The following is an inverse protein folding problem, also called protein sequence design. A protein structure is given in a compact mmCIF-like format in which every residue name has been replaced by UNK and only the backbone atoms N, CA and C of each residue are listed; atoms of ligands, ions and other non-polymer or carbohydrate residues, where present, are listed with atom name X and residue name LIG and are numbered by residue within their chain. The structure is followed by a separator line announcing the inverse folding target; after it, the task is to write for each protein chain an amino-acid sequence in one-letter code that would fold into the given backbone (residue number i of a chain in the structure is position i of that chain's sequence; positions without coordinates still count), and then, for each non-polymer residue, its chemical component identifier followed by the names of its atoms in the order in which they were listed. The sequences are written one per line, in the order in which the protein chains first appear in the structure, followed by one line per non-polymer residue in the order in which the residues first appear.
data_IF_296037702172
#
_entry.id   IF_296037702172
#
_cell.length_a   1.000
_cell.length_b   1.000
_cell.length_c   1.000
_cell.angle_alpha   90.00
_cell.angle_beta   90.00
_cell.angle_gamma   90.00
#
_symmetry.space_group_name_H-M   'P 1'
#
loop_
_entity.id
_entity.type
_entity.pdbx_description
1 polymer ?
#
# COMPACT_ATOMS: atom_id res chain seq x y z
N UNK A 1 20.18 -0.36 -19.73
CA UNK A 1 18.98 0.35 -19.61
C UNK A 1 18.73 1.50 -20.17
N UNK A 2 17.57 1.58 -20.73
CA UNK A 2 17.53 3.01 -21.97
C UNK A 2 17.01 4.19 -21.33
N UNK A 3 17.77 5.57 -21.43
CA UNK A 3 17.09 6.73 -20.95
C UNK A 3 15.40 6.95 -21.16
N UNK A 4 15.13 6.22 -21.71
CA UNK A 4 13.78 6.33 -22.08
C UNK A 4 12.79 5.38 -20.90
N UNK A 5 13.77 4.62 -20.62
CA UNK A 5 13.38 3.53 -19.58
C UNK A 5 13.13 4.66 -17.77
N UNK A 6 14.43 5.00 -17.20
CA UNK A 6 14.20 5.88 -16.52
C UNK A 6 13.42 7.02 -16.46
N UNK A 7 12.93 7.76 -17.25
CA UNK A 7 12.47 8.90 -17.70
C UNK A 7 10.83 7.99 -17.71
N UNK A 8 10.19 7.06 -18.40
CA UNK A 8 9.05 6.46 -17.89
C UNK A 8 8.77 5.99 -16.59
N UNK A 9 10.10 5.53 -15.61
CA UNK A 9 10.01 5.17 -14.16
C UNK A 9 9.64 6.29 -13.45
N UNK A 10 10.23 7.70 -13.67
CA UNK A 10 9.91 8.49 -12.88
C UNK A 10 8.67 9.45 -13.43
N UNK A 11 8.07 9.26 -14.62
CA UNK A 11 6.60 10.23 -14.76
C UNK A 11 5.80 8.92 -14.69
N UNK A 12 5.92 7.96 -14.22
CA UNK A 12 4.78 6.54 -13.89
C UNK A 12 4.82 6.92 -12.18
N UNK A 13 6.10 7.12 -11.27
CA UNK A 13 6.12 7.26 -10.16
C UNK A 13 5.58 8.73 -9.87
N UNK A 14 5.94 9.54 -10.31
CA UNK A 14 5.31 11.09 -10.01
C UNK A 14 3.80 10.98 -10.19
N UNK A 15 3.35 10.72 -11.46
CA UNK A 15 1.76 10.53 -11.59
C UNK A 15 1.28 9.40 -10.56
N UNK A 16 1.62 8.38 -10.05
CA UNK A 16 0.98 7.33 -8.90
C UNK A 16 1.04 8.25 -8.01
N UNK A 17 1.79 8.25 -7.80
CA UNK A 17 2.45 9.29 -6.03
C UNK A 17 1.59 10.57 -5.84
N UNK A 18 1.32 11.13 -6.98
CA UNK A 18 0.58 12.51 -7.18
C UNK A 18 -0.83 12.43 -7.33
N UNK A 19 -1.20 11.80 -7.62
CA UNK A 19 -2.65 11.06 -7.52
C UNK A 19 -2.90 10.61 -6.14
N UNK A 20 -2.64 9.29 -5.51
CA UNK A 20 -2.40 9.11 -4.21
C UNK A 20 -2.53 10.09 -3.38
N UNK A 21 -1.55 10.75 -3.30
CA UNK A 21 -1.52 12.26 -2.37
C UNK A 21 -2.28 13.02 -2.61
N UNK A 22 -2.48 13.22 -3.97
CA UNK A 22 -3.89 14.65 -4.10
C UNK A 22 -5.25 14.08 -3.26
N UNK A 23 -5.59 12.94 -3.52
CA UNK A 23 -7.26 11.98 -2.88
C UNK A 23 -6.88 12.44 -1.16
N UNK A 24 -5.74 12.09 -0.97
CA UNK A 24 -5.68 11.98 0.60
C UNK A 24 -5.50 13.40 1.16
N UNK A 25 -4.94 14.72 0.78
CA UNK A 25 -4.94 15.48 1.03
C UNK A 25 -6.56 16.65 0.74
N UNK A 26 -6.80 15.52 -0.42
CA UNK A 26 -8.44 16.02 -0.44
C UNK A 26 -9.33 15.66 0.59
N UNK A 27 -9.43 14.85 1.34
CA UNK A 27 -10.39 14.11 1.77
C UNK A 27 -9.64 14.65 3.32
N UNK A 28 -8.84 15.20 3.70
CA UNK A 28 -8.87 16.40 4.72
C UNK A 28 -9.28 17.57 3.88
N UNK A 29 -9.50 18.59 3.21
CA UNK A 29 -9.87 19.66 2.88
C UNK A 29 -10.81 19.51 2.86
N UNK A 30 -11.91 18.33 1.89
CA UNK A 30 -13.29 18.27 2.04
C UNK A 30 -14.26 18.19 3.27
N UNK A 31 -13.39 17.46 4.25
CA UNK A 31 -13.64 17.12 5.24
C UNK A 31 -13.51 18.72 5.71
N UNK A 32 -12.00 19.66 6.43
CA UNK A 32 -12.25 20.68 7.32
C UNK A 32 -13.60 21.35 6.68
N UNK A 33 -13.73 21.69 5.18
CA UNK A 33 -14.51 22.80 4.62
C UNK A 33 -15.55 22.63 5.23
N UNK A 34 -16.41 20.84 5.17
CA UNK A 34 -17.43 20.46 5.70
C UNK A 34 -17.68 20.52 7.16
N UNK A 35 -16.75 20.89 8.00
CA UNK A 35 -16.17 20.92 9.24
C UNK A 35 -16.60 22.72 9.66
N UNK A 36 -16.56 23.29 8.69
CA UNK A 36 -16.46 24.71 8.57
C UNK A 36 -15.16 25.62 9.21
N UNK A 37 -14.40 24.51 9.20
CA UNK A 37 -12.74 25.14 8.86
C UNK A 37 -12.28 25.57 8.32
N UNK A 38 -11.79 27.02 8.62
CA UNK A 38 -11.32 27.33 7.09
C UNK A 38 -9.57 26.29 6.62
N UNK A 39 -9.43 26.74 5.23
CA UNK A 39 -8.22 26.35 4.80
C UNK A 39 -7.17 27.29 3.88
N UNK A 40 -6.20 27.73 4.56
CA UNK A 40 -5.27 28.79 3.68
C UNK A 40 -5.01 28.12 2.87
N UNK A 41 -3.89 27.17 2.79
CA UNK A 41 -2.82 26.41 1.98
C UNK A 41 -3.59 25.10 1.42
N UNK A 42 -3.67 24.31 0.30
CA UNK A 42 -3.78 23.13 -0.36
C UNK A 42 -2.41 22.83 -1.01
N UNK A 43 -1.53 22.07 -0.93
CA UNK A 43 -0.11 22.22 -1.41
C UNK A 43 -0.31 20.30 -1.79
N UNK A 44 0.09 20.59 -3.42
CA UNK A 44 1.01 19.34 -3.86
C UNK A 44 1.80 19.12 -3.93
N UNK A 45 2.86 18.62 -3.11
CA UNK A 45 4.68 18.47 -3.09
C UNK A 45 4.84 19.39 -1.72
N UNK A 46 6.42 19.81 -1.73
CA UNK A 46 6.89 20.09 -0.87
C UNK A 46 7.93 21.24 -1.63
N UNK A 47 8.53 22.54 -1.11
CA UNK A 47 9.36 23.30 -1.51
C UNK A 47 8.31 24.66 -2.31
N UNK A 48 9.50 25.28 -2.55
CA UNK A 48 9.01 26.80 -3.62
C UNK A 48 7.87 25.94 -4.69
N UNK A 49 6.92 27.13 -4.44
CA UNK A 49 5.45 26.81 -5.66
C UNK A 49 5.80 27.09 -6.42
N UNK A 50 5.75 25.90 -8.07
CA UNK A 50 5.64 26.32 -9.24
C UNK A 50 4.76 26.85 -9.75
N UNK A 51 3.64 26.31 -9.12
CA UNK A 51 1.88 27.43 -9.72
C UNK A 51 1.68 27.57 -8.44
N UNK A 52 1.00 28.61 -8.30
CA UNK A 52 -0.40 29.10 -6.75
C UNK A 52 -0.92 29.92 -8.01
N UNK A 53 -2.79 29.58 -7.26
CA UNK A 53 -3.71 30.18 -7.75
C UNK A 53 -4.32 30.07 -6.01
N UNK A 54 -5.63 30.90 -5.65
CA UNK A 54 -6.61 31.17 -5.00
C UNK A 54 -7.86 30.79 -5.37
N UNK A 55 -8.32 30.12 -4.55
CA UNK A 55 -10.07 29.78 -5.05
C UNK A 55 -11.17 30.65 -4.66
N UNK A 56 -12.30 30.67 -5.11
CA UNK A 56 -13.22 31.42 -4.38
C UNK A 56 -13.35 31.33 -3.01
N UNK A 57 -13.09 30.22 -2.21
CA UNK A 57 -13.24 30.27 -0.97
C UNK A 57 -11.84 30.83 0.38
N UNK A 58 -10.75 31.24 -1.11
CA UNK A 58 -9.46 32.14 -0.10
C UNK A 58 -8.13 30.90 -0.08
N UNK A 59 -8.85 29.80 -0.41
CA UNK A 59 -7.51 28.75 0.09
C UNK A 59 -6.70 28.99 -1.32
N UNK A 60 -5.45 28.69 -0.99
CA UNK A 60 -4.37 28.96 -1.78
C UNK A 60 -3.82 27.65 -2.22
N UNK A 61 -4.18 26.95 -3.35
CA UNK A 61 -3.56 25.76 -3.94
C UNK A 61 -1.95 26.17 -4.69
N UNK A 62 -1.11 25.11 -4.47
CA UNK A 62 0.27 25.23 -4.51
C UNK A 62 0.52 23.46 -5.38
N UNK A 63 1.41 24.30 -6.61
CA UNK A 63 1.82 22.62 -6.66
C UNK A 63 3.45 22.86 -6.81
N UNK A 64 4.46 21.69 -5.88
CA UNK A 64 5.66 21.82 -6.02
C UNK A 64 6.41 21.35 -6.41
N UNK A 65 7.79 21.27 -6.45
CA UNK A 65 8.68 20.37 -7.51
C UNK A 65 8.80 18.79 -6.29
N UNK A 66 8.67 18.59 -5.40
CA UNK A 66 9.43 17.65 -4.95
C UNK A 66 8.12 16.78 -4.36
N UNK A 67 7.49 15.56 -5.15
CA UNK A 67 5.97 14.70 -5.18
C UNK A 67 6.10 14.14 -4.63
N UNK A 68 6.69 14.13 -3.04
CA UNK A 68 7.08 12.82 -2.35
C UNK A 68 5.71 13.10 -0.97
N UNK A 69 4.90 13.83 -1.20
CA UNK A 69 3.95 14.27 -0.52
C UNK A 69 2.80 15.38 -0.55
N UNK A 70 2.01 15.87 0.08
CA UNK A 70 1.22 17.31 0.35
C UNK A 70 1.17 17.74 1.58
N UNK A 71 0.27 18.75 1.70
CA UNK A 71 -0.47 19.07 3.03
C UNK A 71 -1.35 20.43 2.93
N UNK A 72 -2.76 20.01 3.60
CA UNK A 72 -3.48 20.68 3.75
C UNK A 72 -3.08 21.85 5.24
N UNK A 73 -2.86 22.67 4.98
CA UNK A 73 -3.04 23.75 6.06
C UNK A 73 -4.41 24.12 6.77
N UNK A 74 -4.77 23.86 7.48
CA UNK A 74 -6.21 24.22 8.27
C UNK A 74 -5.94 25.84 8.50
N UNK A 75 -6.69 26.78 9.00
CA UNK A 75 -6.66 27.83 9.51
C UNK A 75 -6.50 28.11 11.14
N UNK A 76 -5.21 28.60 11.58
CA UNK A 76 -5.17 28.67 12.94
C UNK A 76 -4.84 26.70 13.40
N UNK A 77 -4.13 26.45 12.14
CA UNK A 77 -3.37 25.11 12.85
C UNK A 77 -2.15 25.33 13.82
N UNK A 78 -1.45 26.40 13.75
CA UNK A 78 -0.59 26.61 14.84
C UNK A 78 -1.16 26.83 16.19
N UNK A 79 -0.62 26.06 17.54
CA UNK A 79 -0.95 25.69 18.49
C UNK A 79 -1.25 27.41 19.16
N UNK A 80 -2.23 27.58 19.82
CA UNK A 80 -2.62 29.11 20.38
C UNK A 80 -1.37 29.27 21.61
N UNK A 81 -0.21 28.58 22.09
CA UNK A 81 0.26 29.04 22.94
C UNK A 81 1.47 29.06 21.76
N UNK A 82 1.51 29.05 20.83
CA UNK A 82 3.17 28.88 20.19
C UNK A 82 2.35 30.22 19.03
N UNK A 83 1.50 30.48 18.71
CA UNK A 83 1.13 31.53 17.42
C UNK A 83 1.47 32.82 18.00
N UNK A 84 2.12 33.80 17.24
CA UNK A 84 2.66 35.06 17.63
C UNK A 84 1.15 35.59 17.31
N UNK A 85 1.70 37.32 18.31
CA UNK A 85 0.51 38.02 18.15
C UNK A 85 -0.51 38.25 17.15
N UNK A 86 0.14 38.56 16.07
CA UNK A 86 -0.08 38.45 14.59
C UNK A 86 -0.95 37.23 13.99
N UNK A 87 -0.38 36.24 14.03
CA UNK A 87 -1.49 34.82 13.81
C UNK A 87 -2.64 34.73 13.99
N UNK A 88 -2.58 35.22 15.86
CA UNK A 88 -3.67 35.13 16.40
C UNK A 88 -4.83 36.30 16.30
N UNK A 89 -4.59 37.67 15.99
CA UNK A 89 -5.62 38.52 15.34
C UNK A 89 -5.90 38.00 14.08
N UNK A 90 -5.44 37.07 13.50
CA UNK A 90 -5.32 36.84 12.10
C UNK A 90 -6.51 35.47 12.23
N UNK A 91 -6.85 35.06 13.25
CA UNK A 91 -7.65 34.02 13.52
C UNK A 91 -9.00 34.50 13.39
N UNK A 92 -10.01 33.68 12.74
CA UNK A 92 -11.59 33.91 12.25
C UNK A 92 -11.84 33.25 13.74
N UNK A 93 -12.47 33.27 15.02
CA UNK A 93 -13.13 33.08 15.97
C UNK A 93 -14.09 32.11 14.82
N UNK A 94 -14.08 30.57 15.64
CA UNK A 94 -14.95 29.47 15.28
C UNK A 94 -14.82 29.23 13.70
N UNK A 95 -13.70 29.70 13.28
CA UNK A 95 -12.96 29.17 12.13
C UNK A 95 -11.62 28.06 11.69
N UNK A 96 -10.87 28.52 13.22
CA UNK A 96 -10.01 27.64 13.25
C UNK A 96 -9.77 25.97 13.71
N UNK A 97 -9.16 25.62 13.29
CA UNK A 97 -8.93 24.18 14.20
C UNK A 97 -9.36 23.94 15.03
N UNK A 98 -8.27 24.56 16.22
CA UNK A 98 -8.28 24.13 17.59
C UNK A 98 -9.55 24.44 17.83
N UNK A 99 -10.62 25.55 17.44
CA UNK A 99 -11.65 25.67 17.98
C UNK A 99 -12.98 24.83 17.93
N UNK A 100 -12.70 23.78 17.14
CA UNK A 100 -13.55 22.40 16.70
C UNK A 100 -13.69 21.36 17.75
N UNK A 101 -14.62 21.10 18.17
CA UNK A 101 -14.75 19.97 18.87
C UNK A 101 -13.57 18.78 18.17
N UNK A 102 -13.42 17.78 19.60
CA UNK A 102 -12.51 16.54 19.14
C UNK A 102 -13.00 15.58 18.15
N UNK A 103 -13.94 16.21 18.15
CA UNK A 103 -15.11 15.01 17.16
C UNK A 103 -14.85 15.28 16.13
N UNK A 104 -14.93 16.80 15.98
CA UNK A 104 -14.91 17.11 14.24
C UNK A 104 -13.52 17.53 13.87
N UNK A 105 -11.94 17.68 14.62
CA UNK A 105 -10.92 17.35 14.31
C UNK A 105 -10.61 15.73 13.88
N UNK A 106 -10.97 14.92 14.60
CA UNK A 106 -10.94 13.16 14.54
C UNK A 106 -11.39 13.46 12.94
N UNK A 107 -13.11 13.86 12.44
CA UNK A 107 -13.41 13.49 11.26
C UNK A 107 -12.67 14.10 10.24
N UNK A 108 -12.27 15.35 10.41
CA UNK A 108 -10.85 15.93 8.98
C UNK A 108 -9.70 15.16 9.35
N UNK A 109 -8.90 14.87 10.28
CA UNK A 109 -7.54 13.65 9.94
C UNK A 109 -8.39 12.29 9.52
N UNK A 110 -9.29 11.77 9.70
CA UNK A 110 -9.52 10.55 9.32
C UNK A 110 -9.98 10.48 7.88
N UNK A 111 -10.61 11.47 7.68
CA UNK A 111 -10.92 11.82 6.07
C UNK A 111 -9.84 11.63 4.83
N UNK A 112 -8.76 11.83 5.09
CA UNK A 112 -7.74 11.42 4.16
C UNK A 112 -7.17 10.16 4.18
N UNK A 113 -7.18 9.44 5.16
CA UNK A 113 -7.11 7.70 4.93
C UNK A 113 -8.29 7.50 4.23
N UNK A 114 -9.94 7.85 4.89
CA UNK A 114 -10.81 7.11 3.93
C UNK A 114 -10.99 7.92 2.43
N UNK A 115 -10.48 8.90 2.14
CA UNK A 115 -10.47 9.09 0.74
C UNK A 115 -9.34 7.94 -0.20
N UNK A 116 -8.01 7.80 0.65
CA UNK A 116 -7.76 6.51 -0.38
C UNK A 116 -8.56 5.57 -0.33
N UNK A 117 -9.08 5.03 0.66
CA UNK A 117 -10.08 3.97 0.21
C UNK A 117 -11.17 3.69 -0.66
N UNK A 118 -11.03 5.27 -0.76
CA UNK A 118 -12.83 5.75 -1.72
C UNK A 118 -12.03 5.36 -3.49
N UNK A 119 -11.15 5.97 -3.38
CA UNK A 119 -9.99 6.06 -4.70
C UNK A 119 -9.72 4.28 -4.99
N UNK A 120 -8.96 3.85 -3.36
CA UNK A 120 -8.80 2.44 -4.62
C UNK A 120 -10.11 1.52 -4.75
N UNK A 121 -11.37 1.90 -4.24
CA UNK A 121 -12.44 0.83 -4.65
C UNK A 121 -13.27 1.57 -5.81
N UNK A 122 -12.68 3.12 -6.27
CA UNK A 122 -13.58 3.89 -7.61
C UNK A 122 -12.40 3.11 -8.56
N UNK A 123 -11.23 3.40 -8.60
CA UNK A 123 -9.92 2.01 -9.54
C UNK A 123 -10.42 1.10 -9.58
N UNK A 124 -10.69 0.08 -8.60
CA UNK A 124 -10.73 -1.36 -8.81
C UNK A 124 -12.69 -1.46 -9.63
N UNK A 125 -13.48 -0.67 -9.35
CA UNK A 125 -14.70 -0.61 -10.11
C UNK A 125 -14.71 -0.42 -11.47
N UNK A 126 -13.61 0.33 -11.63
CA UNK A 126 -13.42 1.27 -12.89
C UNK A 126 -12.91 0.27 -13.56
N UNK A 127 -11.27 -0.45 -13.82
CA UNK A 127 -11.04 -1.48 -13.65
C UNK A 127 -11.56 -2.73 -13.97
N UNK A 128 -12.81 -3.29 -12.80
CA UNK A 128 -13.36 -4.01 -13.71
C UNK A 128 -14.43 -4.05 -14.48
N UNK A 129 -15.31 -2.66 -14.38
CA UNK A 129 -16.02 -2.26 -15.69
C UNK A 129 -15.40 -2.34 -17.10
N UNK A 130 -14.42 -2.04 -17.03
CA UNK A 130 -13.92 -2.04 -18.69
C UNK A 130 -12.41 -2.58 -19.20
N UNK A 131 -11.77 -3.46 -17.99
CA UNK A 131 -10.84 -4.62 -18.25
C UNK A 131 -11.36 -6.09 -17.96
N UNK A 132 -12.44 -5.92 -16.82
CA UNK A 132 -12.52 -6.87 -16.35
C UNK A 132 -11.68 -7.55 -15.21
N UNK A 133 -12.72 -8.38 -14.12
CA UNK A 133 -11.38 -9.47 -13.36
C UNK A 133 -10.66 -9.75 -13.51
N UNK A 134 -9.08 -10.08 -13.39
CA UNK A 134 -8.26 -11.12 -12.96
C UNK A 134 -8.40 -12.27 -12.54
N UNK A 135 -8.90 -13.44 -12.84
CA UNK A 135 -9.36 -14.42 -12.76
C UNK A 135 -7.84 -15.49 -11.93
N UNK A 136 -7.55 -16.07 -11.30
CA UNK A 136 -6.30 -16.94 -11.16
C UNK A 136 -7.04 -18.56 -11.94
N UNK A 137 -6.37 -19.08 -13.12
CA UNK A 137 -6.83 -20.14 -13.25
C UNK A 137 -6.68 -20.82 -12.56
N UNK A 138 -7.02 -22.60 -12.59
CA UNK A 138 -6.23 -23.70 -12.12
C UNK A 138 -5.11 -24.19 -12.81
N UNK A 139 -4.38 -23.97 -14.28
CA UNK A 139 -3.72 -24.26 -14.84
C UNK A 139 -2.21 -23.68 -14.10
N UNK A 140 -1.24 -24.54 -14.58
CA UNK A 140 0.26 -23.78 -13.96
C UNK A 140 0.72 -22.63 -15.41
N UNK A 141 1.13 -22.00 -14.76
CA UNK A 141 2.03 -21.26 -16.03
C UNK A 141 3.29 -21.13 -15.67
N UNK A 142 4.19 -21.14 -14.39
CA UNK A 142 5.04 -21.25 -14.55
C UNK A 142 5.54 -21.89 -12.95
N UNK A 143 6.38 -23.26 -13.68
CA UNK A 143 7.70 -23.78 -12.64
C UNK A 143 8.70 -23.20 -12.26
N UNK A 144 8.67 -22.65 -10.82
CA UNK A 144 10.25 -22.30 -9.86
C UNK A 144 11.42 -23.27 -10.55
N UNK A 145 12.54 -22.78 -11.06
CA UNK A 145 13.59 -23.77 -11.11
C UNK A 145 13.47 -24.24 -9.37
N UNK A 146 14.44 -25.40 -9.60
CA UNK A 146 14.67 -25.96 -7.76
C UNK A 146 13.71 -26.32 -7.11
N UNK A 147 12.32 -25.70 -7.32
CA UNK A 147 11.05 -25.84 -6.82
C UNK A 147 10.54 -27.28 -6.26
N UNK A 148 9.96 -27.59 -5.58
CA UNK A 148 9.13 -29.00 -5.33
C UNK A 148 8.33 -29.59 -6.29
N UNK A 149 8.01 -28.87 -6.87
CA UNK A 149 6.75 -29.37 -8.09
C UNK A 149 8.17 -29.82 -9.44
N UNK A 150 8.92 -28.75 -9.62
CA UNK A 150 10.08 -29.10 -10.75
C UNK A 150 10.47 -30.67 -10.90
N UNK A 151 11.34 -30.84 -8.82
CA UNK A 151 11.84 -31.82 -8.43
C UNK A 151 10.82 -33.54 -8.85
N UNK A 152 9.17 -32.67 -8.83
CA UNK A 152 8.52 -33.99 -9.12
C UNK A 152 8.16 -33.97 -10.37
N UNK A 153 8.09 -33.07 -11.46
CA UNK A 153 8.27 -32.94 -12.71
C UNK A 153 6.96 -32.84 -12.82
N UNK A 154 6.38 -31.42 -12.45
CA UNK A 154 5.48 -30.63 -12.43
C UNK A 154 5.87 -30.38 -13.77
N UNK A 155 4.86 -29.63 -14.98
CA UNK A 155 5.03 -28.85 -16.38
C UNK A 155 4.05 -27.72 -15.94
N UNK A 156 4.80 -26.92 -16.95
CA UNK A 156 3.80 -25.54 -17.43
C UNK A 156 2.42 -26.53 -18.37
N UNK A 157 1.54 -26.00 -17.82
CA UNK A 157 -0.18 -25.94 -18.46
C UNK A 157 -0.73 -27.21 -17.43
N UNK A 158 -0.22 -28.16 -16.84
CA UNK A 158 -0.35 -29.08 -15.63
C UNK A 158 -1.60 -28.13 -14.87
N UNK A 159 -2.72 -29.01 -14.19
CA UNK A 159 -3.80 -28.29 -13.34
C UNK A 159 -3.97 -29.68 -12.74
N UNK A 160 -3.14 -28.97 -11.33
CA UNK A 160 -3.71 -29.96 -9.92
C UNK A 160 -4.94 -30.68 -9.74
N UNK A 161 -5.53 -31.67 -9.69
CA UNK A 161 -6.84 -32.05 -9.23
C UNK A 161 -6.84 -32.65 -7.90
N UNK A 162 -6.05 -32.94 -7.59
CA UNK A 162 -5.48 -33.82 -5.87
C UNK A 162 -3.79 -33.81 -5.10
N UNK A 163 -4.11 -33.59 -3.81
CA UNK A 163 -3.14 -33.37 -3.05
C UNK A 163 -3.02 -34.63 -2.72
N UNK A 164 -2.41 -35.59 -2.19
CA UNK A 164 -2.93 -37.26 -1.84
C UNK A 164 -3.91 -37.69 -1.73
N UNK A 165 -4.85 -37.41 -0.87
CA UNK A 165 -5.94 -38.34 -0.84
C UNK A 165 -7.29 -36.91 -1.28
N UNK A 166 -6.89 -35.72 -1.20
CA UNK A 166 -7.61 -34.64 -0.87
C UNK A 166 -8.11 -34.07 -2.25
N UNK A 167 -9.02 -34.16 -2.98
CA UNK A 167 -9.54 -33.54 -4.27
C UNK A 167 -9.42 -32.28 -4.04
N UNK A 168 -8.66 -31.11 -4.86
CA UNK A 168 -8.59 -30.14 -4.50
C UNK A 168 -9.32 -29.22 -6.27
N UNK A 169 -10.54 -28.12 -5.67
CA UNK A 169 -11.55 -27.11 -6.73
C UNK A 169 -10.72 -25.98 -7.19
N UNK A 170 -9.70 -25.76 -6.47
CA UNK A 170 -9.25 -24.00 -6.96
C UNK A 170 -7.94 -23.71 -6.00
N UNK A 171 -7.28 -23.08 -6.54
CA UNK A 171 -6.06 -22.60 -6.33
C UNK A 171 -5.47 -22.23 -4.16
N UNK A 172 -6.99 -21.74 -4.20
CA UNK A 172 -7.05 -21.51 -2.60
C UNK A 172 -6.96 -22.54 -1.78
N UNK A 173 -7.39 -23.86 -1.99
CA UNK A 173 -7.67 -25.05 -1.76
C UNK A 173 -6.19 -25.99 -1.54
N UNK A 174 -5.64 -25.67 -2.86
CA UNK A 174 -4.10 -26.15 -3.34
C UNK A 174 -3.15 -25.35 -1.87
N UNK A 175 -3.40 -23.55 -1.66
CA UNK A 175 -2.78 -22.84 -0.37
C UNK A 175 -2.64 -23.58 0.87
N UNK A 176 -4.18 -23.71 0.80
CA UNK A 176 -4.64 -24.50 2.29
C UNK A 176 -4.25 -25.63 2.61
N UNK A 177 -3.77 -26.42 1.81
CA UNK A 177 -4.24 -28.15 2.01
C UNK A 177 -2.21 -28.14 1.99
N UNK A 178 -1.31 -27.36 1.30
CA UNK A 178 0.08 -27.68 0.97
C UNK A 178 0.71 -26.90 2.76
N UNK A 179 0.26 -25.81 3.04
CA UNK A 179 0.42 -24.48 3.87
C UNK A 179 1.13 -25.13 5.08
N UNK A 180 0.63 -25.64 6.01
CA UNK A 180 1.04 -26.72 7.27
C UNK A 180 1.52 -28.12 6.67
N UNK A 181 2.06 -28.49 5.45
CA UNK A 181 2.63 -29.42 5.42
C UNK A 181 4.23 -29.75 4.52
N UNK A 182 4.79 -28.40 5.16
CA UNK A 182 6.35 -28.53 4.52
C UNK A 182 6.88 -29.66 5.01
N UNK A 183 7.74 -30.21 4.15
CA UNK A 183 8.58 -31.45 3.81
C UNK A 183 7.96 -32.98 4.37
N UNK A 184 6.98 -32.81 4.41
CA UNK A 184 5.42 -33.97 3.81
C UNK A 184 5.80 -34.71 2.39
N UNK A 185 6.06 -35.81 2.13
CA UNK A 185 5.74 -36.90 1.25
C UNK A 185 4.07 -36.89 1.26
N UNK A 186 4.04 -36.44 -0.70
CA UNK A 186 2.67 -37.19 -0.65
C UNK A 186 2.59 -37.38 -1.85
N UNK A 187 1.60 -37.58 -2.55
CA UNK A 187 1.06 -37.39 -3.61
C UNK A 187 0.91 -36.59 -4.54
N UNK A 188 0.98 -35.29 -5.99
CA UNK A 188 -0.09 -34.79 -6.39
C UNK A 188 -0.45 -35.23 -7.88
N UNK A 189 -1.67 -35.19 -7.73
CA UNK A 189 -2.18 -35.63 -9.35
C UNK A 189 -2.73 -34.23 -10.11
N UNK A 190 -2.22 -34.29 -10.86
CA UNK A 190 -2.06 -33.51 -12.73
C UNK A 190 -2.52 -33.70 -13.73
N UNK A 191 -3.70 -32.95 -14.32
CA UNK A 191 -4.35 -33.05 -15.72
C UNK A 191 -3.13 -32.58 -16.66
N UNK A 192 -2.85 -33.34 -17.12
CA UNK A 192 -1.46 -32.63 -18.41
C UNK A 192 -2.10 -33.31 -19.47
N UNK A 193 -2.89 -31.88 -20.45
CA UNK A 193 -3.48 -32.23 -21.53
C UNK A 193 -4.75 -33.21 -20.94
N UNK A 194 -4.91 -34.40 -21.86
CA UNK A 194 -6.26 -34.96 -21.04
C UNK A 194 -5.98 -36.14 -20.10
N UNK A 195 -4.62 -36.48 -19.92
CA UNK A 195 -4.21 -37.58 -18.91
C UNK A 195 -4.09 -36.77 -17.88
N UNK A 196 -4.70 -37.86 -16.97
CA UNK A 196 -4.31 -37.65 -15.00
C UNK A 196 -3.03 -38.49 -14.81
N UNK A 197 -1.87 -37.39 -14.48
CA UNK A 197 -0.62 -37.85 -13.74
C UNK A 197 -0.52 -37.41 -12.75
N UNK A 198 0.15 -38.60 -11.90
CA UNK A 198 0.47 -38.94 -10.66
C UNK A 198 1.83 -39.06 -10.36
N UNK A 199 2.27 -37.77 -9.60
CA UNK A 199 4.07 -37.61 -9.41
C UNK A 199 4.17 -37.66 -7.56
N UNK A 200 4.85 -38.46 -7.31
CA UNK A 200 5.27 -38.03 -5.66
C UNK A 200 6.20 -36.87 -5.43
N UNK A 201 5.43 -36.10 -4.68
CA UNK A 201 6.04 -34.91 -4.25
C UNK A 201 6.52 -34.64 -2.75
N UNK A 202 7.67 -34.14 -2.65
CA UNK A 202 8.05 -33.92 -1.36
C UNK A 202 7.67 -32.41 -1.08
N UNK A 203 6.47 -31.73 -0.26
CA UNK A 203 6.08 -30.35 -0.12
C UNK A 203 8.10 -29.55 0.21
N UNK A 204 7.77 -28.81 -0.09
CA UNK A 204 9.13 -27.61 -0.24
C UNK A 204 8.71 -27.06 1.08
N UNK A 205 9.79 -26.23 1.51
CA UNK A 205 9.48 -25.49 2.89
C UNK A 205 9.81 -23.85 1.72
N UNK A 206 9.00 -22.87 2.99
CA UNK A 206 8.89 -21.64 1.88
C UNK A 206 10.42 -20.90 2.27
N UNK A 207 11.34 -20.12 1.25
CA UNK A 207 12.23 -19.47 1.83
C UNK A 207 12.03 -18.59 3.44
N UNK A 208 10.80 -18.20 3.31
CA UNK A 208 9.66 -17.59 5.01
C UNK A 208 9.62 -18.46 6.09
N UNK A 209 9.92 -20.22 5.73
CA UNK A 209 9.59 -20.95 6.87
C UNK A 209 10.48 -20.91 8.27
N UNK A 210 9.77 -21.27 9.38
CA UNK A 210 10.37 -21.25 10.53
C UNK A 210 10.25 -22.45 10.74
N UNK A 211 11.38 -22.96 12.07
CA UNK A 211 11.27 -24.17 12.98
C UNK A 211 9.82 -24.26 13.32
N UNK A 212 9.30 -23.00 13.79
CA UNK A 212 7.64 -22.72 14.92
C UNK A 212 6.82 -22.57 14.08
N UNK A 213 7.40 -21.95 13.02
CA UNK A 213 5.50 -22.11 11.93
C UNK A 213 6.33 -22.61 10.27
N UNK A 214 6.66 -24.57 10.17
CA UNK A 214 6.58 -24.45 8.39
C UNK A 214 5.51 -24.38 7.90
N UNK A 215 5.73 -23.26 6.59
CA UNK A 215 5.37 -22.94 5.65
C UNK A 215 5.74 -23.45 4.70
N UNK A 216 4.75 -24.91 3.87
CA UNK A 216 5.07 -25.16 2.87
C UNK A 216 4.63 -24.64 1.24
N UNK A 217 5.25 -25.05 0.23
CA UNK A 217 5.82 -24.20 -1.08
C UNK A 217 5.44 -25.42 -1.99
N UNK A 218 4.91 -25.20 -3.07
CA UNK A 218 5.41 -25.76 -4.13
C UNK A 218 6.06 -25.44 -5.29
N UNK A 219 6.43 -23.91 -5.31
CA UNK A 219 7.37 -23.94 -6.13
C UNK A 219 6.60 -22.91 -7.44
N UNK A 220 5.29 -23.16 -8.14
CA UNK A 220 4.62 -22.96 -8.97
C UNK A 220 3.90 -21.54 -9.15
N UNK A 221 3.74 -20.92 -9.95
CA UNK A 221 2.66 -19.71 -10.49
C UNK A 221 1.55 -20.15 -11.37
N UNK A 222 0.37 -19.88 -10.79
CA UNK A 222 -0.56 -20.04 -11.78
C UNK A 222 -1.42 -19.01 -12.76
N UNK A 223 -1.97 -19.12 -14.10
CA UNK A 223 -1.84 -18.86 -15.05
C UNK A 223 -2.98 -17.59 -14.83
N UNK A 224 -2.70 -16.34 -14.70
CA UNK A 224 -4.27 -15.21 -14.74
C UNK A 224 -4.50 -15.01 -15.68
N UNK A 225 -5.96 -14.88 -16.31
CA UNK A 225 -6.33 -14.69 -17.18
C UNK A 225 -7.17 -13.27 -16.67
N UNK A 226 -7.68 -11.78 -17.37
CA UNK A 226 -8.44 -10.81 -17.39
C UNK A 226 -9.61 -11.43 -18.38
N UNK A 227 -11.03 -11.58 -17.03
CA UNK A 227 -11.98 -12.23 -17.62
C UNK A 227 -12.60 -10.81 -18.62
N UNK A 228 -14.28 -11.50 -19.01
CA UNK A 228 -14.47 -9.68 -19.75
C UNK A 228 -15.12 -8.65 -18.74
N UNK A 229 -14.99 -7.43 -19.40
CA UNK A 229 -15.83 -6.33 -18.10
C UNK A 229 -17.01 -7.19 -17.85
N UNK A 230 -16.92 -6.39 -16.53
CA UNK A 230 -18.70 -7.17 -15.40
C UNK A 230 -19.22 -5.84 -15.86
N UNK A 231 -20.74 -5.85 -15.56
CA UNK A 231 -22.05 -4.89 -15.55
C UNK A 231 -21.84 -3.76 -14.26
N UNK A 232 -21.78 -2.91 -14.31
CA UNK A 232 -21.19 -1.72 -13.62
C UNK A 232 -22.26 -2.11 -12.01
N UNK A 233 -22.98 -2.65 -11.78
CA UNK A 233 -22.94 -3.38 -10.61
C UNK A 233 -22.41 -4.11 -9.82
N UNK A 234 -21.83 -5.34 -11.01
CA UNK A 234 -21.27 -6.21 -10.50
C UNK A 234 -19.75 -5.77 -10.19
N UNK A 235 -19.11 -4.94 -10.94
CA UNK A 235 -17.63 -3.96 -10.63
C UNK A 235 -18.05 -3.72 -9.82
N UNK A 236 -18.83 -2.48 -9.14
CA UNK A 236 -19.12 -1.79 -7.72
C UNK A 236 -18.54 -3.12 -6.60
N UNK A 237 -19.67 -3.78 -6.51
CA UNK A 237 -19.44 -4.98 -5.73
C UNK A 237 -17.92 -5.91 -5.74
N UNK A 238 -17.69 -5.52 -6.71
CA UNK A 238 -16.34 -6.71 -7.02
C UNK A 238 -14.75 -5.46 -6.25
N UNK A 239 -15.51 -4.07 -6.68
CA UNK A 239 -14.30 -3.32 -6.32
C UNK A 239 -14.18 -3.13 -4.55
N UNK A 240 -15.52 -3.32 -4.19
CA UNK A 240 -15.74 -3.60 -2.57
C UNK A 240 -14.84 -4.50 -2.39
N UNK A 241 -15.26 -5.89 -2.30
CA UNK A 241 -14.42 -7.01 -2.61
C UNK A 241 -12.66 -7.25 -2.85
N UNK A 242 -12.61 -6.22 -3.37
CA UNK A 242 -11.49 -5.96 -3.97
C UNK A 242 -10.29 -5.09 -2.81
N UNK A 243 -10.65 -3.65 -2.27
CA UNK A 243 -10.18 -2.90 -1.84
C UNK A 243 -10.37 -4.00 -0.31
N UNK A 244 -11.50 -4.70 -0.02
CA UNK A 244 -11.39 -5.39 1.68
C UNK A 244 -10.03 -6.22 1.59
N UNK A 245 -9.94 -7.27 0.50
CA UNK A 245 -8.45 -8.14 0.32
C UNK A 245 -7.75 -7.75 0.23
N UNK A 246 -7.58 -6.78 -0.37
CA UNK A 246 -5.93 -5.72 -0.23
C UNK A 246 -6.25 -5.49 1.15
N UNK A 247 -7.11 -4.65 1.87
CA UNK A 247 -6.74 -4.48 3.13
C UNK A 247 -6.44 -5.05 3.82
N UNK A 248 -7.01 -6.69 3.88
CA UNK A 248 -6.10 -7.51 4.75
C UNK A 248 -5.34 -8.22 4.32
N UNK A 249 -4.90 -8.53 2.99
CA UNK A 249 -3.47 -8.95 2.72
C UNK A 249 -2.69 -8.02 3.41
N UNK A 250 -2.58 -6.60 2.98
CA UNK A 250 -1.70 -5.76 3.65
C UNK A 250 -1.85 -5.51 5.51
N UNK A 251 -2.71 -5.62 6.18
CA UNK A 251 -2.30 -5.95 7.45
C UNK A 251 -1.71 -7.51 7.79
N UNK A 252 -2.21 -8.84 6.99
CA UNK A 252 -1.82 -10.03 7.11
C UNK A 252 -0.27 -10.30 7.05
N UNK A 253 0.23 -9.14 5.83
CA UNK A 253 1.76 -8.91 5.60
C UNK A 253 2.29 -8.25 6.89
N UNK A 254 1.97 -7.46 7.28
CA UNK A 254 2.04 -6.49 8.22
C UNK A 254 2.39 -7.41 9.37
N UNK A 255 1.35 -8.14 9.71
CA UNK A 255 1.24 -9.18 11.19
C UNK A 255 2.20 -9.78 10.90
N UNK A 256 2.89 -10.58 9.61
CA UNK A 256 3.70 -11.53 9.20
C UNK A 256 5.21 -10.78 9.59
N UNK A 257 5.30 -9.64 9.17
CA UNK A 257 6.47 -9.09 9.29
C UNK A 257 6.75 -9.04 10.95
N UNK A 258 5.78 -8.95 11.95
CA UNK A 258 6.02 -8.13 13.17
C UNK A 258 5.59 -9.43 13.93
N UNK A 259 5.15 -10.27 13.66
CA UNK A 259 5.76 -11.74 14.02
C UNK A 259 6.96 -12.88 13.98
N UNK A 260 7.52 -11.75 13.19
CA UNK A 260 9.33 -12.26 12.14
C UNK A 260 8.45 -13.53 11.56
N UNK A 261 7.53 -13.80 11.36
CA UNK A 261 7.50 -14.91 10.18
C UNK A 261 7.94 -13.98 8.46
N UNK A 262 8.40 -13.16 8.23
CA UNK A 262 8.61 -12.65 7.14
C UNK A 262 9.74 -11.71 7.65
N UNK A 263 10.55 -11.10 6.56
CA UNK A 263 11.95 -10.78 6.76
C UNK A 263 11.51 -9.09 6.25
N UNK A 264 12.06 -8.38 7.31
CA UNK A 264 12.24 -6.47 6.65
C UNK A 264 12.74 -6.18 5.43
N UNK A 265 13.51 -7.49 4.89
CA UNK A 265 13.93 -7.05 3.29
C UNK A 265 12.91 -7.12 2.28
N UNK A 266 11.96 -7.33 2.84
CA UNK A 266 10.78 -7.43 1.24
C UNK A 266 9.87 -6.67 1.62
N UNK A 267 10.08 -5.92 2.73
CA UNK A 267 9.52 -3.85 2.57
C UNK A 267 9.94 -3.54 1.64
N UNK A 268 9.29 -3.26 0.27
CA UNK A 268 10.01 -2.45 -0.87
C UNK A 268 9.52 -0.98 -0.16
N UNK A 269 11.02 0.15 -0.53
CA UNK A 269 10.79 0.80 -0.58
C UNK A 269 10.47 2.02 -1.75
N UNK A 270 10.96 3.36 -1.17
CA UNK A 270 10.31 4.02 -2.21
C UNK A 270 10.92 4.06 -3.75
N UNK A 271 12.42 3.44 -3.86
CA UNK A 271 12.72 3.37 -4.81
C UNK A 271 12.37 2.34 -5.67
N UNK A 272 12.10 0.67 -4.84
CA UNK A 272 11.50 0.08 -5.11
C UNK A 272 10.09 -0.10 -5.90
N UNK A 273 9.07 0.82 -4.92
CA UNK A 273 8.17 1.50 -5.70
C UNK A 273 8.06 2.23 -6.87
N UNK A 274 8.82 3.31 -7.16
CA UNK A 274 9.08 3.90 -8.02
C UNK A 274 9.42 2.97 -9.54
N UNK A 275 10.38 1.95 -9.28
CA UNK A 275 10.62 1.05 -10.21
C UNK A 275 9.45 -0.01 -10.84
N UNK A 276 8.84 -0.28 -9.82
CA UNK A 276 7.69 -1.14 -10.01
C UNK A 276 6.19 -0.24 -10.75
N UNK A 277 6.81 0.96 -10.52
CA UNK A 277 5.77 2.05 -10.92
C UNK A 277 5.91 2.25 -12.65
N UNK A 278 7.17 2.10 -12.97
CA UNK A 278 7.87 2.10 -14.18
C UNK A 278 7.98 0.87 -15.14
N UNK A 279 7.98 -0.21 -14.20
CA UNK A 279 7.67 -1.79 -14.96
C UNK A 279 6.22 -2.00 -15.26
N UNK A 280 5.09 -1.42 -13.99
CA UNK A 280 3.96 -1.33 -14.37
C UNK A 280 3.13 -0.92 -15.09
N UNK A 281 3.65 -0.02 -15.47
CA UNK A 281 3.40 1.30 -16.75
C UNK A 281 3.77 0.64 -18.38
N UNK A 282 4.55 -0.28 -18.16
CA UNK A 282 5.35 -1.44 -19.25
C UNK A 282 4.16 -2.24 -19.96
N UNK A 283 3.38 -2.98 -18.81
CA UNK A 283 1.99 -3.84 -18.70
C UNK A 283 0.93 -3.03 -19.15
N UNK A 284 0.78 -1.81 -19.37
CA UNK A 284 -0.11 -0.71 -19.84
C UNK A 284 -0.89 -0.28 -18.77
N UNK A 285 -1.77 0.77 -18.80
CA UNK A 285 -2.64 1.25 -17.89
C UNK A 285 -3.81 0.68 -17.11
N UNK A 286 -3.91 -0.29 -17.60
CA UNK A 286 -4.62 -0.87 -16.86
C UNK A 286 -4.19 -1.57 -15.07
N UNK A 287 -2.75 -2.19 -15.92
CA UNK A 287 -1.88 -2.37 -14.90
C UNK A 287 -1.50 -1.16 -13.94
N UNK A 288 -1.17 -0.14 -14.48
CA UNK A 288 -1.08 0.78 -13.75
C UNK A 288 -2.05 1.59 -12.98
N UNK A 289 -3.37 1.49 -13.20
CA UNK A 289 -4.68 1.92 -12.08
C UNK A 289 -4.96 0.63 -11.31
N UNK A 290 -4.49 -0.64 -11.52
CA UNK A 290 -4.50 -2.16 -10.76
C UNK A 290 -3.43 -1.81 -9.19
N UNK A 291 -2.54 -1.34 -10.00
CA UNK A 291 -1.03 -0.97 -8.75
C UNK A 291 -1.29 -0.01 -7.87
N UNK A 292 -1.76 1.39 -8.32
CA UNK A 292 -2.22 2.34 -8.01
C UNK A 292 -3.29 2.16 -6.89
N UNK A 293 -4.42 1.70 -7.25
CA UNK A 293 -5.68 0.83 -6.51
C UNK A 293 -5.19 0.11 -5.19
N UNK A 294 -3.78 -0.48 -5.12
CA UNK A 294 -3.27 -1.20 -4.42
C UNK A 294 -2.14 -0.52 -3.10
N UNK A 295 -1.50 0.82 -4.06
CA UNK A 295 -1.14 1.71 -3.27
C UNK A 295 -1.93 2.72 -2.50
N UNK A 296 -2.63 3.03 -3.25
CA UNK A 296 -3.66 3.62 -2.81
C UNK A 296 -4.32 2.54 -1.23
N UNK A 297 -4.52 2.06 -1.27
CA UNK A 297 -5.17 0.96 0.02
C UNK A 297 -4.29 1.02 1.35
N UNK A 298 -2.81 0.60 0.41
CA UNK A 298 -1.72 0.73 1.75
C UNK A 298 -1.67 1.67 2.31
N UNK A 299 -1.37 3.25 1.57
CA UNK A 299 -1.36 4.34 1.76
C UNK A 299 -2.22 4.60 3.04
N UNK A 300 -3.72 4.24 2.72
CA UNK A 300 -4.88 4.86 3.39
C UNK A 300 -4.70 3.76 4.85
N UNK A 301 -4.16 2.39 4.79
CA UNK A 301 -4.03 1.22 5.80
C UNK A 301 -3.06 2.12 6.76
N UNK A 302 -1.95 2.36 6.30
CA UNK A 302 -0.61 2.92 6.90
C UNK A 302 -0.36 4.25 7.74
N UNK A 303 -1.51 5.46 6.59
CA UNK A 303 -2.03 6.67 7.82
C UNK A 303 -2.59 6.45 8.69
N UNK A 304 -3.36 5.21 8.77
CA UNK A 304 -4.39 4.75 10.59
C UNK A 304 -3.53 4.34 11.62
N UNK A 305 -2.25 3.77 11.34
CA UNK A 305 -1.62 3.47 12.33
C UNK A 305 -1.40 4.13 13.05
N UNK A 306 -1.13 3.84 14.32
CA UNK A 306 -1.05 4.45 15.72
C UNK A 306 0.74 5.01 15.45
N UNK A 307 0.79 5.32 14.96
CA UNK A 307 2.31 6.19 14.97
C UNK A 307 2.47 7.25 14.76
N UNK A 308 3.16 7.88 15.61
CA UNK A 308 3.22 9.65 15.65
C UNK A 308 3.79 9.95 14.36
N UNK A 309 3.39 11.21 13.48
CA UNK A 309 3.23 12.01 12.53
C UNK A 309 2.35 11.60 11.30
N UNK A 310 1.74 10.36 11.54
CA UNK A 310 1.00 9.77 10.93
C UNK A 310 -0.51 10.71 11.35
N UNK A 311 -1.54 10.35 10.48
CA UNK A 311 -2.94 10.33 10.84
C UNK A 311 -3.24 10.00 11.89
N UNK A 312 -3.28 8.09 12.01
CA UNK A 312 -3.37 7.84 13.30
C UNK A 312 -3.13 7.96 14.71
N UNK A 313 -1.20 8.42 14.47
CA UNK A 313 -1.03 9.05 15.66
C UNK A 313 -1.79 10.05 15.75
N UNK A 314 -2.44 10.80 15.29
CA UNK A 314 -2.86 12.03 15.77
C UNK A 314 -4.97 11.74 16.25
N UNK A 315 -5.18 11.16 15.61
CA UNK A 315 -6.30 10.21 16.41
C UNK A 315 -5.57 9.54 17.42
N UNK A 316 -4.82 9.15 18.26
CA UNK A 316 -4.76 8.64 19.31
C UNK A 316 -4.70 9.61 20.41
N UNK A 317 -4.26 10.73 19.72
CA UNK A 317 -4.28 11.95 20.95
C UNK A 317 -5.73 12.44 21.25
N UNK A 318 -6.38 12.16 20.05
CA UNK A 318 -7.81 12.70 20.13
C UNK A 318 -8.86 11.91 21.06
N UNK A 319 -8.27 10.75 20.72
CA UNK A 319 -8.86 9.41 21.69
C UNK A 319 -8.79 9.58 23.18
N UNK A 320 -7.18 9.84 23.35
CA UNK A 320 -6.77 10.37 24.78
C UNK A 320 -7.45 11.79 25.27
N UNK A 321 -8.28 12.63 24.50
CA UNK A 321 -7.94 13.76 25.04
C UNK A 321 -9.58 13.35 25.29
N UNK A 322 -10.86 12.57 24.66
CA UNK A 322 -11.70 12.57 24.36
C UNK A 322 -12.18 12.09 25.92
N UNK A 323 -11.00 10.72 26.40
CA UNK A 323 -11.47 10.34 27.64
C UNK A 323 -11.20 11.15 28.42
N UNK A 324 -9.96 11.97 28.62
CA UNK A 324 -9.27 13.02 30.02
C UNK A 324 -9.87 14.61 30.14
N UNK A 325 -10.76 14.83 28.65
CA UNK A 325 -11.81 15.91 28.89
C UNK A 325 -10.65 16.96 28.29
N UNK A 326 -9.25 17.02 28.50
CA UNK A 326 -8.37 18.15 28.24
C UNK A 326 -7.10 17.33 27.21
N UNK A 327 -6.60 17.96 26.08
CA UNK A 327 -5.36 17.91 25.50
C UNK A 327 -4.44 17.33 25.54
N UNK A 328 -3.80 16.39 25.30
CA UNK A 328 -2.42 16.09 26.01
C UNK A 328 -1.27 16.85 26.09
N UNK A 329 -0.69 16.76 26.83
CA UNK A 329 0.47 18.19 26.88
C UNK A 329 1.39 18.06 25.80
N UNK A 330 1.80 19.94 25.45
CA UNK A 330 2.34 19.68 24.40
C UNK A 330 4.00 18.88 24.39
N UNK A 331 4.94 19.12 25.98
CA UNK A 331 5.53 18.06 25.63
C UNK A 331 5.72 17.01 25.56
N UNK A 332 4.53 16.21 25.50
CA UNK A 332 4.27 14.52 25.32
C UNK A 332 4.14 14.43 23.80
N UNK A 333 3.76 15.48 23.00
CA UNK A 333 2.95 15.30 21.75
C UNK A 333 4.42 15.78 21.01
N UNK A 334 5.25 16.86 21.11
CA UNK A 334 6.55 16.84 20.69
C UNK A 334 7.56 15.65 20.61
N UNK A 335 7.80 15.35 21.71
CA UNK A 335 8.28 13.71 21.85
C UNK A 335 8.17 12.94 21.27
N UNK A 336 6.29 13.26 21.45
CA UNK A 336 6.06 11.84 20.20
C UNK A 336 6.02 11.83 19.00
N UNK A 337 5.93 13.20 18.24
CA UNK A 337 6.10 13.54 17.28
C UNK A 337 7.56 13.41 16.48
N UNK A 338 8.64 13.60 17.48
CA UNK A 338 10.61 13.23 16.93
C UNK A 338 10.69 11.50 17.10
N UNK A 339 10.11 11.38 18.17
CA UNK A 339 10.30 9.92 18.11
C UNK A 339 9.50 9.23 16.95
N UNK A 340 8.48 9.39 16.45
CA UNK A 340 7.60 8.93 15.52
C UNK A 340 8.61 9.30 13.98
N UNK A 341 9.04 10.75 14.11
CA UNK A 341 10.06 11.36 13.28
C UNK A 341 11.32 10.23 12.44
N UNK A 342 11.90 10.04 14.11
CA UNK A 342 13.14 9.41 14.25
C UNK A 342 12.82 8.16 13.53
N UNK A 343 11.87 7.53 13.86
CA UNK A 343 11.39 6.14 13.36
C UNK A 343 11.11 5.96 12.14
N UNK A 344 10.30 7.16 11.38
CA UNK A 344 9.83 6.88 10.13
C UNK A 344 10.76 7.27 9.37
N UNK A 345 12.26 8.19 9.77
CA UNK A 345 13.42 8.54 9.14
C UNK A 345 14.01 7.25 8.61
N UNK A 346 14.42 6.69 10.14
CA UNK A 346 15.28 5.25 10.45
C UNK A 346 14.43 4.26 9.55
N UNK A 347 13.38 3.99 8.89
CA UNK A 347 12.39 3.51 7.87
C UNK A 347 13.03 3.72 6.66
N UNK A 348 12.73 4.68 6.14
CA UNK A 348 13.03 5.20 5.06
C UNK A 348 14.56 5.27 4.83
N UNK A 349 15.36 5.14 6.08
CA UNK A 349 17.07 4.91 5.44
C UNK A 349 17.13 3.76 5.37
N UNK A 350 16.97 2.79 6.46
CA UNK A 350 16.90 1.76 6.11
C UNK A 350 16.51 0.66 4.51
N UNK A 351 15.27 1.04 4.35
CA UNK A 351 14.13 0.83 3.33
C UNK A 351 15.38 0.88 2.06
N UNK A 352 15.69 2.08 1.69
CA UNK A 352 16.41 2.53 0.92
C UNK A 352 17.59 2.32 0.98
N UNK A 353 18.25 2.20 1.88
CA UNK A 353 19.82 0.85 1.95
C UNK A 353 19.09 -0.39 1.13
N UNK A 354 18.18 -1.09 1.85
CA UNK A 354 17.87 -2.56 1.30
C UNK A 354 17.81 -2.07 0.06
N UNK A 355 16.99 -1.35 -0.66
CA UNK A 355 16.62 -1.25 -2.27
C UNK A 355 17.94 -1.12 -2.48
N UNK A 356 18.69 -0.04 -2.34
CA UNK A 356 19.94 -0.02 -3.20
C UNK A 356 20.70 -1.75 -3.23
N UNK A 357 20.70 -2.17 -1.71
CA UNK A 357 21.69 -3.41 -1.86
C UNK A 357 20.71 -4.71 -2.65
N UNK A 358 19.22 -4.24 -2.85
CA UNK A 358 18.94 -5.36 -3.86
C UNK A 358 19.03 -5.09 -5.19
N UNK A 359 19.64 -3.86 -5.61
CA UNK A 359 19.98 -3.07 -6.91
C UNK A 359 21.31 -3.43 -6.84
N UNK A 360 21.67 -4.29 -6.45
CA UNK A 360 23.07 -4.33 -6.59
C UNK A 360 24.26 -3.88 -6.38
N UNK A 361 23.90 -2.09 -5.82
CA UNK A 361 25.15 -1.10 -6.09
C UNK A 361 26.18 -1.39 -4.90
N UNK A 362 26.49 -1.95 -3.74
CA UNK A 362 27.09 -2.57 -3.17
C UNK A 362 27.84 -3.35 -4.65
N UNK A 363 27.37 -4.38 -4.98
CA UNK A 363 28.38 -5.29 -5.77
C UNK A 363 28.89 -4.60 -6.72
N UNK A 364 28.21 -3.83 -7.39
CA UNK A 364 28.94 -2.88 -8.82
C UNK A 364 29.82 -1.90 -7.91
N UNK A 365 29.66 -1.37 -6.95
CA UNK A 365 30.98 -0.47 -5.69
C UNK A 365 31.77 -1.98 -5.86
N UNK A 366 32.02 -2.76 -5.36
CA UNK A 366 32.45 -3.22 -5.40
C UNK A 366 33.59 -4.26 -6.22
N UNK A 367 33.02 -4.59 -7.28
CA UNK A 367 33.82 -4.60 -8.72
C UNK A 367 34.54 -3.45 -9.35
N UNK A 368 34.01 -2.18 -8.44
CA UNK A 368 35.06 -1.40 -8.98
C UNK A 368 36.24 -1.24 -8.35
N UNK A 369 36.42 -1.32 -7.34
CA UNK A 369 37.24 -0.96 -5.82
C UNK A 369 38.44 -2.35 -6.10
N UNK A 370 37.91 -3.73 -6.59
CA UNK A 370 38.48 -4.86 -6.71
C UNK A 370 38.10 -5.73 -5.74
#
# INVERSE_FOLDING_TARGET
MMIHDYLRTLLSFVFVLGVLVSFHELGHYLAAKWRGVHVEVFSLGFGPALFRWRDKSGTEWRICPIPLGGYVRPHGFEDPEDATPEQKAAWIKGRTFHDKSVFSRAIVILAGPIFNFILAFVLFAVLFATTGQPHVRDQIATVMPNGAAAVAGVQQGDVIQRIGSHDVTGVEDIQASISTQAGAQTTLTVKRGEQSVTLPITIGKAPDSTPQKPHGQLGIIFATEVGKPLPFPQAVVAGVKATWNASVQTLDGVWQILTGQHTAKDLGGPLKIAQLSGQVAQYGFASLLSFMALLSVNLGLINLFPVPLLDGGRLVFYAIEAIRGRPVSKRVQEISFQVGFALLAGLFLFSTFNDLSGFGLFRWIASLVG
#
